data_IF_578796093333
#
_entry.id   IF_578796093333
#
_cell.length_a   1.000
_cell.length_b   1.000
_cell.length_c   1.000
_cell.angle_alpha   90.00
_cell.angle_beta   90.00
_cell.angle_gamma   90.00
#
_symmetry.space_group_name_H-M   'P 1'
#
loop_
_entity.id
_entity.type
_entity.pdbx_description
1 polymer ?
#
# COMPACT_ATOMS: atom_id res chain seq x y z
N UNK A 1 18.49 18.28 -13.48
CA UNK A 1 16.84 17.68 -13.38
C UNK A 1 16.86 16.98 -12.91
N UNK A 2 15.80 16.93 -11.62
CA UNK A 2 15.64 15.76 -10.40
C UNK A 2 14.66 14.86 -11.25
N UNK A 3 15.16 13.00 -11.86
CA UNK A 3 14.91 12.49 -12.00
C UNK A 3 12.83 12.78 -11.65
N UNK A 4 12.12 11.85 -12.65
CA UNK A 4 10.54 11.61 -12.43
C UNK A 4 10.23 10.88 -10.81
N UNK A 5 10.97 10.60 -10.68
CA UNK A 5 11.21 9.71 -9.53
C UNK A 5 11.50 10.50 -8.43
N UNK A 6 12.36 11.40 -8.25
CA UNK A 6 13.32 12.34 -7.26
C UNK A 6 11.63 12.79 -7.42
N UNK A 7 11.07 13.72 -8.08
CA UNK A 7 9.77 14.70 -8.10
C UNK A 7 8.55 13.70 -7.11
N UNK A 8 8.49 12.27 -7.43
CA UNK A 8 7.62 11.75 -6.61
C UNK A 8 7.82 11.30 -5.24
N UNK A 9 9.30 11.78 -4.71
CA UNK A 9 9.75 11.15 -3.59
C UNK A 9 9.19 12.46 -2.54
N UNK A 10 9.95 13.56 -3.77
CA UNK A 10 9.59 14.90 -2.47
C UNK A 10 7.98 15.31 -2.56
N UNK A 11 7.12 14.67 -3.54
CA UNK A 11 5.60 14.83 -3.45
C UNK A 11 4.91 14.22 -2.28
N UNK A 12 5.15 12.81 -2.20
CA UNK A 12 4.79 11.86 -1.09
C UNK A 12 5.24 12.25 0.44
N UNK A 13 6.05 13.46 0.30
CA UNK A 13 6.14 14.68 2.19
C UNK A 13 5.00 15.62 2.15
N UNK A 14 4.17 15.56 1.02
CA UNK A 14 3.39 16.86 0.81
C UNK A 14 2.40 17.04 1.77
N UNK A 15 2.79 18.04 2.63
CA UNK A 15 1.29 18.25 3.91
C UNK A 15 -0.03 18.55 3.13
N UNK A 16 -0.28 18.54 2.16
CA UNK A 16 -1.60 18.28 1.40
C UNK A 16 -1.88 16.92 1.24
N UNK A 17 -2.86 16.06 1.56
CA UNK A 17 -3.10 14.48 1.42
C UNK A 17 -3.42 13.94 0.48
N UNK A 18 -4.00 15.04 -0.57
CA UNK A 18 -3.88 14.62 -1.87
C UNK A 18 -3.20 14.73 -2.94
N UNK A 19 -2.20 15.68 -2.62
CA UNK A 19 -0.76 15.16 -3.43
C UNK A 19 -0.11 13.91 -3.27
N UNK A 20 -0.25 13.56 -2.18
CA UNK A 20 0.12 12.17 -1.41
C UNK A 20 -0.68 11.28 -2.13
N UNK A 21 -1.98 11.15 -2.04
CA UNK A 21 -3.10 10.30 -2.89
C UNK A 21 -2.74 10.16 -4.27
N UNK A 22 -2.14 11.53 -5.06
CA UNK A 22 -2.45 11.17 -6.63
C UNK A 22 -0.62 10.53 -6.66
N UNK A 23 0.23 10.83 -5.83
CA UNK A 23 1.29 9.84 -6.04
C UNK A 23 1.40 8.46 -5.63
N UNK A 24 0.35 8.20 -4.47
CA UNK A 24 0.08 6.89 -4.45
C UNK A 24 -0.76 6.40 -5.78
N UNK A 25 -1.52 6.57 -6.34
CA UNK A 25 -2.35 6.34 -7.60
C UNK A 25 -1.60 6.42 -8.87
N UNK A 26 -0.25 6.66 -8.57
CA UNK A 26 1.03 6.72 -9.50
C UNK A 26 1.25 5.40 -10.31
N UNK A 27 1.03 4.89 -11.26
CA UNK A 27 1.49 3.37 -11.40
C UNK A 27 2.86 3.54 -11.53
N UNK A 28 3.71 4.21 -11.44
CA UNK A 28 5.22 4.50 -12.15
C UNK A 28 5.64 4.97 -10.47
N UNK A 29 5.20 4.93 -9.78
CA UNK A 29 5.39 5.65 -8.59
C UNK A 29 6.70 4.47 -8.14
N UNK A 30 7.47 4.93 -7.50
CA UNK A 30 9.12 4.17 -6.94
C UNK A 30 8.81 2.98 -5.52
N UNK A 31 9.01 1.94 -5.74
CA UNK A 31 8.56 1.35 -4.54
C UNK A 31 8.63 1.83 -3.27
N UNK A 32 9.97 2.81 -3.08
CA UNK A 32 10.08 3.09 -1.61
C UNK A 32 8.92 4.33 -0.98
N UNK A 33 8.37 4.89 -2.38
CA UNK A 33 7.16 5.54 -1.99
C UNK A 33 6.32 5.35 -1.90
N UNK A 34 5.64 3.88 -2.47
CA UNK A 34 4.89 3.02 -2.18
C UNK A 34 4.72 2.76 -0.94
N UNK A 35 6.03 2.40 -0.40
CA UNK A 35 5.93 1.62 0.90
C UNK A 35 6.18 2.61 2.37
N UNK A 36 6.58 4.27 2.08
CA UNK A 36 6.17 5.10 2.39
C UNK A 36 5.00 5.36 2.95
N UNK A 37 3.55 5.66 1.84
CA UNK A 37 2.54 6.33 1.38
C UNK A 37 1.45 4.44 1.89
N UNK A 38 2.12 3.78 2.36
CA UNK A 38 1.56 2.41 2.98
C UNK A 38 1.37 2.93 4.26
N UNK A 39 1.73 3.60 5.20
CA UNK A 39 1.81 4.01 6.33
C UNK A 39 1.20 5.11 6.71
N UNK A 40 0.79 5.98 5.35
CA UNK A 40 0.43 7.27 5.30
C UNK A 40 -0.90 7.64 6.54
N UNK A 41 -1.10 8.56 7.38
CA UNK A 41 -2.06 8.55 8.28
C UNK A 41 -3.52 8.64 7.82
N UNK A 42 -3.53 9.12 6.44
CA UNK A 42 -5.08 9.19 5.61
C UNK A 42 -5.50 8.03 5.22
N UNK A 43 -6.08 6.91 5.74
CA UNK A 43 -6.92 5.73 4.80
C UNK A 43 -7.24 6.10 3.00
N UNK A 44 -7.15 6.92 2.73
CA UNK A 44 -7.57 7.42 1.36
C UNK A 44 -6.85 7.25 0.55
N UNK A 45 -4.95 7.80 1.39
CA UNK A 45 -4.03 7.43 0.72
C UNK A 45 -3.54 5.94 0.68
N UNK A 46 -3.60 5.12 1.84
CA UNK A 46 -3.00 3.70 1.90
C UNK A 46 -3.90 3.09 0.94
N UNK A 47 -5.37 3.22 0.57
CA UNK A 47 -6.05 2.55 0.22
C UNK A 47 -5.67 2.81 -1.26
N UNK A 48 -5.63 3.92 -1.64
CA UNK A 48 -4.79 4.03 -3.33
C UNK A 48 -3.34 3.40 -3.54
N UNK A 49 -2.59 3.10 -2.46
CA UNK A 49 -1.38 2.08 -2.47
C UNK A 49 -1.80 0.57 -2.62
N UNK A 50 -2.65 -0.01 -1.59
CA UNK A 50 -3.39 -0.89 -2.12
C UNK A 50 -4.18 -1.39 -3.41
N UNK A 51 -5.03 -0.50 -4.14
CA UNK A 51 -5.10 -0.35 -5.48
C UNK A 51 -4.09 -0.34 -6.62
N UNK A 52 -3.21 -0.04 -6.62
CA UNK A 52 -2.19 0.45 -7.35
C UNK A 52 -1.66 -0.60 -8.05
N UNK A 53 -1.07 -1.08 -9.35
CA UNK A 53 -1.04 -1.63 -9.68
C UNK A 53 1.19 -2.00 -10.09
N UNK A 54 1.63 -0.82 -9.38
CA UNK A 54 2.71 -0.76 -8.96
C UNK A 54 3.32 -1.39 -7.56
N UNK A 55 2.34 -1.45 -7.01
CA UNK A 55 2.01 -1.30 -5.76
C UNK A 55 3.32 -2.97 -5.85
N UNK A 56 4.19 -3.28 -4.60
CA UNK A 56 5.08 -4.58 -4.12
C UNK A 56 4.41 -5.21 -3.81
N UNK A 57 4.51 -6.56 -3.23
CA UNK A 57 3.93 -7.77 -3.03
C UNK A 57 3.74 -7.28 -1.40
N UNK A 58 5.07 -7.04 -1.24
CA UNK A 58 5.27 -7.04 0.30
C UNK A 58 4.84 -6.23 0.97
N UNK A 59 4.60 -4.73 0.55
CA UNK A 59 3.44 -3.97 0.70
C UNK A 59 2.55 -4.30 0.70
N UNK A 60 1.91 -4.70 -0.34
CA UNK A 60 0.36 -5.46 -0.06
C UNK A 60 0.04 -6.56 0.73
N UNK A 61 0.77 -7.05 1.15
CA UNK A 61 0.94 -8.05 2.47
C UNK A 61 0.49 -7.55 3.59
N UNK A 62 1.22 -6.45 3.94
CA UNK A 62 0.78 -5.40 5.36
C UNK A 62 -0.11 -4.81 5.33
N UNK A 63 -0.86 -4.47 4.05
CA UNK A 63 -2.25 -3.45 4.04
C UNK A 63 -3.07 -4.29 3.92
N UNK A 64 -2.68 -6.02 4.12
CA UNK A 64 -3.99 -6.88 4.34
C UNK A 64 -4.46 -6.61 5.96
N UNK A 65 -3.80 -6.51 6.71
CA UNK A 65 -3.65 -6.11 8.33
C UNK A 65 -4.31 -4.71 8.22
N UNK A 66 -4.43 -3.77 7.62
CA UNK A 66 -4.75 -2.39 7.53
C UNK A 66 -5.84 -2.06 8.60
N UNK A 67 -6.03 -1.02 9.75
CA UNK A 67 -6.84 -0.68 10.29
C UNK A 67 -7.95 -0.66 9.92
N UNK A 68 -8.35 0.60 8.62
CA UNK A 68 -9.49 0.51 7.52
C UNK A 68 -9.75 -0.45 6.92
N UNK A 69 -11.04 -1.20 7.37
CA UNK A 69 -11.60 -2.02 6.05
C UNK A 69 -11.46 -1.73 4.69
N UNK A 70 -11.82 -0.31 4.90
CA UNK A 70 -11.61 -0.09 2.68
C UNK A 70 -10.06 -0.53 2.05
N UNK A 71 -9.05 0.30 2.99
CA UNK A 71 -7.64 -0.39 2.69
C UNK A 71 -7.46 -1.89 2.50
N UNK A 72 -7.89 -2.15 3.58
CA UNK A 72 -7.72 -4.04 3.82
C UNK A 72 -8.23 -4.55 2.09
N UNK A 73 -9.78 -4.22 2.41
CA UNK A 73 -10.60 -4.94 0.96
C UNK A 73 -9.84 -4.18 -0.62
N UNK A 74 -9.46 -3.54 -0.72
CA UNK A 74 -8.64 -2.91 -1.65
C UNK A 74 -7.81 -3.62 -2.46
N UNK A 75 -6.89 -4.40 -1.51
CA UNK A 75 -5.72 -5.52 -1.56
C UNK A 75 -6.20 -6.73 -2.40
N UNK A 76 -5.71 -7.05 -3.70
CA UNK A 76 -6.26 -7.87 -4.28
C UNK A 76 -6.52 -9.06 -4.10
N UNK A 77 -7.79 -9.59 -4.35
CA UNK A 77 -7.77 -10.97 -3.50
C UNK A 77 -6.66 -12.10 -3.73
N UNK A 78 -5.94 -12.15 -4.84
CA UNK A 78 -4.98 -13.45 -5.04
C UNK A 78 -3.73 -13.04 -3.85
N UNK A 79 -3.82 -11.86 -3.08
CA UNK A 79 -2.81 -11.45 -2.58
C UNK A 79 -3.18 -11.79 -0.91
N UNK A 80 -4.35 -12.19 -0.80
CA UNK A 80 -5.11 -12.26 0.51
C UNK A 80 -5.04 -14.18 0.71
N UNK A 81 -5.00 -14.93 -0.12
CA UNK A 81 -4.74 -16.24 -0.49
C UNK A 81 -3.86 -16.49 -0.56
N UNK A 82 -2.37 -16.03 -0.26
CA UNK A 82 -1.56 -16.32 -0.77
C UNK A 82 -0.73 -15.98 0.47
N UNK A 83 -1.27 -15.77 1.58
CA UNK A 83 -0.76 -15.95 2.91
C UNK A 83 -0.95 -17.54 3.69
N UNK A 84 0.10 -17.70 4.19
CA UNK A 84 0.09 -19.22 4.56
C UNK A 84 -1.12 -19.31 5.79
N UNK A 85 -1.90 -19.76 5.79
CA UNK A 85 -2.27 -20.47 6.83
C UNK A 85 -1.38 -21.28 7.92
N UNK A 86 -0.95 -20.41 9.36
CA UNK A 86 -0.26 -20.65 9.94
C UNK A 86 -0.95 -22.50 10.18
N UNK A 87 -0.29 -23.47 10.18
CA UNK A 87 -0.47 -25.13 10.38
C UNK A 87 -0.59 -24.84 11.75
N UNK A 88 -1.67 -24.89 12.55
CA UNK A 88 -1.90 -24.66 14.47
C UNK A 88 -3.29 -24.05 14.45
N UNK A 89 -4.27 -24.23 14.00
CA UNK A 89 -5.61 -24.03 14.43
C UNK A 89 -6.64 -25.09 14.59
N UNK A 90 -5.77 -25.93 14.43
CA UNK A 90 -6.90 -27.82 14.66
C UNK A 90 -6.39 -28.69 15.01
N UNK A 91 -5.74 -28.44 16.53
CA UNK A 91 -5.83 -29.76 17.22
C UNK A 91 -6.02 -29.09 18.70
N UNK A 92 -7.33 -28.75 18.79
CA UNK A 92 -8.01 -28.84 19.96
C UNK A 92 -9.20 -30.21 20.11
N UNK A 93 -8.58 -31.37 20.66
CA UNK A 93 -9.78 -32.51 20.69
C UNK A 93 -10.74 -32.52 21.97
#
# INVERSE_FOLDING_TARGET
MGSGADVLRELANNGDWRVRLAVAGNPVAPEDVLSRLAKDLESSVRRSVAANPGTPLAVLHALVGDADGGVSSAVPKAVRLAVPREPGADVAV
#
